data_IF_938913932793
#
_entry.id   IF_938913932793
#
_cell.length_a   1.000
_cell.length_b   1.000
_cell.length_c   1.000
_cell.angle_alpha   90.00
_cell.angle_beta   90.00
_cell.angle_gamma   90.00
#
_symmetry.space_group_name_H-M   'P 1'
#
loop_
_entity.id
_entity.type
_entity.pdbx_description
1 polymer ?
#
# COMPACT_ATOMS: atom_id res chain seq x y z
N UNK A 1 -16.69 7.14 12.40
CA UNK A 1 -15.02 6.11 12.52
C UNK A 1 -14.09 6.81 12.20
N UNK A 2 -13.10 6.98 13.14
CA UNK A 2 -11.78 7.22 13.02
C UNK A 2 -11.27 7.80 11.17
N UNK A 3 -11.03 8.92 10.49
CA UNK A 3 -9.91 8.73 9.57
C UNK A 3 -8.83 7.72 9.63
N UNK A 4 -8.17 7.00 9.12
CA UNK A 4 -7.38 5.70 9.23
C UNK A 4 -6.29 6.67 8.88
N UNK A 5 -5.59 6.49 10.31
CA UNK A 5 -3.71 7.17 10.10
C UNK A 5 -3.06 6.53 9.09
N UNK A 6 -3.51 5.16 8.54
CA UNK A 6 -2.60 4.62 8.10
C UNK A 6 -3.15 4.55 6.29
N UNK A 7 -3.73 5.27 5.11
CA UNK A 7 -4.35 4.52 4.11
C UNK A 7 -2.79 3.38 4.07
N UNK A 8 -3.39 2.17 3.38
CA UNK A 8 -3.01 1.57 1.97
C UNK A 8 -3.07 2.20 0.83
N UNK A 9 -2.22 1.88 -0.26
CA UNK A 9 -2.08 2.10 -1.54
C UNK A 9 -1.73 1.98 -2.78
N UNK A 10 -0.53 1.50 -3.16
CA UNK A 10 0.21 0.81 -3.98
C UNK A 10 1.20 0.72 -3.92
N UNK A 11 1.64 -0.58 -3.91
CA UNK A 11 3.46 -1.05 -3.65
C UNK A 11 4.63 0.21 -4.44
N UNK A 12 4.02 1.00 -5.56
CA UNK A 12 4.81 1.69 -6.23
C UNK A 12 4.67 3.20 -5.32
N UNK A 13 3.53 3.35 -4.51
CA UNK A 13 4.10 4.42 -3.61
C UNK A 13 4.80 4.28 -2.44
N UNK A 14 5.02 3.04 -1.57
CA UNK A 14 5.13 2.49 -0.69
C UNK A 14 6.82 2.98 -0.13
N UNK A 15 7.19 3.87 -0.54
CA UNK A 15 8.79 4.00 -0.75
C UNK A 15 9.06 6.09 -0.35
N UNK A 16 7.89 5.96 0.39
CA UNK A 16 9.06 7.06 1.78
C UNK A 16 9.29 6.45 2.85
N UNK A 17 10.91 6.38 2.41
CA UNK A 17 11.53 5.87 3.37
C UNK A 17 11.11 6.36 5.16
N UNK A 18 10.94 7.80 5.50
CA UNK A 18 10.57 8.53 6.51
C UNK A 18 9.14 7.80 7.11
N UNK A 19 8.06 7.03 6.23
CA UNK A 19 6.97 6.55 6.76
C UNK A 19 7.28 5.47 7.29
N UNK A 20 7.95 4.40 6.34
CA UNK A 20 8.49 3.13 6.77
C UNK A 20 9.19 3.09 8.25
N UNK A 21 10.36 3.98 8.03
CA UNK A 21 11.63 4.04 9.03
C UNK A 21 10.92 4.62 10.63
N UNK A 22 9.98 5.19 10.53
CA UNK A 22 8.92 5.79 11.76
C UNK A 22 8.36 5.06 12.10
N UNK A 23 7.08 4.28 11.47
CA UNK A 23 6.44 3.70 11.62
C UNK A 23 6.17 1.54 11.56
N UNK A 24 6.71 1.66 10.39
CA UNK A 24 6.51 0.25 10.08
C UNK A 24 8.05 -0.70 9.85
N UNK A 25 9.04 -0.06 10.89
CA UNK A 25 10.95 -0.71 10.49
C UNK A 25 10.73 -2.43 10.67
N UNK A 26 9.75 -2.84 10.65
CA UNK A 26 9.67 -4.49 11.01
C UNK A 26 9.48 -5.10 9.63
N UNK A 27 9.30 -4.22 8.90
CA UNK A 27 8.82 -4.66 7.37
C UNK A 27 10.34 -4.71 6.78
N UNK A 28 11.41 -4.29 7.13
CA UNK A 28 12.49 -4.43 6.31
C UNK A 28 13.27 -6.09 7.13
N UNK A 29 13.84 -6.90 5.94
CA UNK A 29 13.96 -7.92 6.21
C UNK A 29 15.26 -8.42 5.40
N UNK A 30 16.21 -7.15 4.99
CA UNK A 30 17.54 -6.91 4.62
C UNK A 30 18.01 -5.86 5.22
N UNK A 31 19.72 -6.43 4.86
CA UNK A 31 20.09 -5.52 5.79
C UNK A 31 21.48 -5.09 4.21
N UNK A 32 21.90 -4.28 4.03
CA UNK A 32 23.34 -3.40 3.03
C UNK A 32 24.42 -2.94 4.08
N UNK A 33 25.67 -4.12 3.90
CA UNK A 33 26.67 -2.99 4.60
C UNK A 33 27.39 -2.82 3.30
N UNK A 34 27.84 -1.23 3.46
CA UNK A 34 28.04 -0.86 2.57
C UNK A 34 30.01 -1.00 2.97
N UNK A 35 30.59 0.20 2.16
CA UNK A 35 32.55 0.10 1.86
C UNK A 35 32.81 0.90 3.13
N UNK A 36 32.24 1.87 3.12
CA UNK A 36 32.21 2.80 4.69
C UNK A 36 31.84 2.21 5.98
N UNK A 37 31.72 0.80 5.94
CA UNK A 37 31.04 0.18 7.11
C UNK A 37 29.34 0.62 8.03
N UNK A 38 28.49 1.30 6.69
CA UNK A 38 27.23 1.86 7.35
C UNK A 38 26.52 0.81 7.33
N UNK A 39 25.27 0.71 7.61
CA UNK A 39 24.36 -0.35 7.30
C UNK A 39 22.87 0.21 7.10
N UNK A 40 22.57 -0.40 5.81
CA UNK A 40 21.26 0.44 5.41
C UNK A 40 20.37 -0.68 5.12
N UNK A 41 19.15 -0.38 6.19
CA UNK A 41 17.84 -1.76 6.07
C UNK A 41 17.06 -1.41 4.80
N UNK A 42 16.75 -2.54 4.24
CA UNK A 42 16.00 -2.78 2.86
C UNK A 42 15.16 -3.79 2.81
N UNK A 43 14.89 -4.03 1.73
CA UNK A 43 13.36 -5.91 1.58
C UNK A 43 14.70 -6.69 0.46
N UNK A 44 14.57 -7.95 1.55
CA UNK A 44 15.58 -8.80 0.66
C UNK A 44 14.49 -9.62 -0.25
N UNK A 45 13.27 -9.19 -0.45
CA UNK A 45 12.47 -9.64 -1.93
C UNK A 45 12.95 -9.02 -2.95
N UNK A 46 13.30 -7.62 -3.02
CA UNK A 46 14.01 -6.78 -4.03
C UNK A 46 15.36 -7.01 -4.56
N UNK A 47 16.01 -7.10 -2.90
CA UNK A 47 17.49 -7.30 -3.58
C UNK A 47 17.45 -8.38 -4.33
N UNK A 48 16.90 -9.60 -3.94
CA UNK A 48 17.22 -11.00 -4.68
C UNK A 48 16.63 -11.20 -6.10
N UNK A 49 15.45 -10.13 -6.42
CA UNK A 49 14.99 -10.39 -7.96
C UNK A 49 16.13 -8.96 -8.64
N UNK A 50 16.32 -8.19 -7.98
CA UNK A 50 17.26 -6.81 -9.06
C UNK A 50 18.54 -6.91 -9.26
N UNK A 51 19.27 -7.32 -7.27
CA UNK A 51 20.62 -7.76 -7.18
C UNK A 51 20.80 -8.20 -6.83
N UNK A 52 20.82 -9.91 -7.37
CA UNK A 52 21.02 -11.21 -6.91
C UNK A 52 22.34 -11.76 -6.92
N UNK A 53 23.37 -11.12 -7.44
CA UNK A 53 24.45 -11.00 -7.51
C UNK A 53 25.12 -10.35 -6.34
N UNK A 54 24.98 -9.72 -5.10
CA UNK A 54 25.01 -9.01 -3.81
C UNK A 54 25.35 -10.40 -3.05
N UNK A 55 26.75 -10.16 -2.34
CA UNK A 55 27.32 -11.02 -1.86
C UNK A 55 26.53 -11.26 -0.17
N UNK A 56 25.91 -12.22 -0.02
CA UNK A 56 25.11 -12.69 1.45
C UNK A 56 26.57 -12.97 2.14
N UNK A 57 26.90 -11.91 3.34
CA UNK A 57 27.63 -11.85 4.30
C UNK A 57 27.10 -12.96 5.58
N UNK A 58 25.65 -12.46 5.75
CA UNK A 58 25.37 -13.32 7.08
C UNK A 58 23.55 -13.49 6.74
N UNK A 59 22.86 -14.22 7.71
CA UNK A 59 21.97 -14.62 7.69
C UNK A 59 21.39 -15.42 8.80
N UNK A 60 20.76 -14.35 9.41
CA UNK A 60 20.53 -14.39 10.72
C UNK A 60 19.15 -15.15 11.52
N UNK A 61 18.98 -15.80 12.47
CA UNK A 61 17.69 -16.36 12.83
C UNK A 61 16.30 -16.35 12.45
N UNK A 62 16.36 -15.06 12.37
CA UNK A 62 15.15 -14.29 12.43
C UNK A 62 14.65 -13.83 11.07
N UNK A 63 15.51 -14.43 9.96
CA UNK A 63 15.13 -14.25 8.77
C UNK A 63 15.86 -12.99 7.62
N UNK A 64 16.71 -12.08 8.95
CA UNK A 64 16.97 -10.75 8.05
C UNK A 64 18.50 -11.62 7.76
N UNK A 65 18.49 -11.09 6.40
CA UNK A 65 19.64 -11.33 5.67
C UNK A 65 20.56 -10.11 5.57
N UNK A 66 22.02 -10.13 5.68
CA UNK A 66 22.58 -9.05 5.72
C UNK A 66 23.76 -9.23 4.28
N UNK A 67 23.59 -7.93 3.35
CA UNK A 67 24.16 -8.39 2.11
C UNK A 67 25.77 -7.33 2.28
N UNK A 68 26.58 -7.93 1.37
CA UNK A 68 27.71 -6.63 1.58
C UNK A 68 28.01 -6.08 0.18
N UNK A 69 28.08 -5.11 -0.19
CA UNK A 69 28.65 -3.99 -1.02
C UNK A 69 29.76 -2.86 -0.75
N UNK A 70 30.63 -3.35 -2.30
CA UNK A 70 32.22 -2.48 -2.19
C UNK A 70 31.57 -0.94 -3.01
N UNK A 71 30.47 -0.46 -2.79
CA UNK A 71 30.35 0.80 -3.12
C UNK A 71 30.06 1.42 -1.67
N UNK A 72 30.33 3.34 -2.04
CA UNK A 72 29.59 4.34 -0.83
C UNK A 72 28.27 3.68 -0.35
N UNK A 73 28.28 4.81 0.88
CA UNK A 73 26.32 4.75 1.36
C UNK A 73 25.93 5.63 0.41
N UNK A 74 26.31 6.95 -0.27
CA UNK A 74 25.00 8.00 -1.35
C UNK A 74 25.30 6.88 -2.57
N UNK A 75 26.08 6.21 -3.04
CA UNK A 75 25.92 5.30 -4.30
C UNK A 75 25.15 4.44 -3.74
N UNK A 76 24.89 3.56 -2.88
CA UNK A 76 24.20 2.63 -2.19
C UNK A 76 22.55 3.01 -2.09
N UNK A 77 22.68 4.11 -1.60
CA UNK A 77 21.55 4.65 -0.85
C UNK A 77 20.40 4.72 -2.64
N UNK A 78 21.19 5.55 -3.73
CA UNK A 78 20.76 6.04 -4.83
C UNK A 78 20.29 4.63 -5.48
N UNK A 79 21.15 3.71 -5.37
CA UNK A 79 20.82 2.30 -6.36
C UNK A 79 19.44 1.74 -5.66
N UNK A 80 19.69 1.72 -4.02
CA UNK A 80 18.00 1.16 -3.52
C UNK A 80 16.85 1.87 -3.87
N UNK A 81 16.83 3.68 -3.98
CA UNK A 81 15.76 4.21 -4.88
C UNK A 81 15.60 3.93 -6.25
N UNK A 82 16.89 3.49 -6.97
CA UNK A 82 16.35 3.31 -8.27
C UNK A 82 15.43 1.57 -8.14
N UNK A 83 16.11 0.73 -7.21
CA UNK A 83 15.83 -0.24 -6.91
C UNK A 83 14.11 -0.22 -6.98
N UNK A 84 13.56 0.70 -5.57
CA UNK A 84 12.25 0.77 -5.90
C UNK A 84 11.38 1.61 -6.34
N UNK A 85 12.06 2.67 -7.24
CA UNK A 85 11.43 3.52 -8.10
C UNK A 85 11.47 3.54 -9.92
N UNK A 86 12.37 2.47 -9.89
CA UNK A 86 12.60 2.50 -11.95
C UNK A 86 13.25 3.15 -12.25
N UNK A 87 13.21 5.14 -11.59
CA UNK A 87 13.81 5.91 -11.81
C UNK A 87 15.33 6.48 -11.42
N UNK A 88 16.23 6.61 -12.24
CA UNK A 88 17.30 6.90 -12.10
C UNK A 88 17.48 8.59 -12.22
N UNK A 89 18.03 9.02 -11.14
CA UNK A 89 18.06 10.94 -10.80
C UNK A 89 19.64 11.09 -11.43
N UNK A 90 19.54 11.58 -12.58
CA UNK A 90 20.82 12.28 -13.32
C UNK A 90 21.65 13.12 -12.72
N UNK A 91 21.03 13.72 -12.12
CA UNK A 91 21.20 14.98 -11.76
C UNK A 91 22.15 14.40 -10.47
N UNK A 92 22.22 13.64 -9.62
CA UNK A 92 23.02 13.11 -8.71
C UNK A 92 24.49 12.96 -9.57
N UNK A 93 25.32 13.81 -8.82
CA UNK A 93 27.10 14.20 -9.46
C UNK A 93 27.65 12.30 -9.26
N UNK A 94 27.15 11.26 -9.01
CA UNK A 94 27.89 9.96 -8.98
C UNK A 94 26.87 8.69 -9.60
N UNK A 95 25.80 9.26 -10.52
CA UNK A 95 24.95 8.47 -11.37
C UNK A 95 25.54 7.55 -12.40
N UNK A 96 26.57 7.36 -12.51
CA UNK A 96 27.51 6.45 -13.47
C UNK A 96 27.91 5.51 -12.53
N UNK A 97 28.28 5.72 -11.38
CA UNK A 97 28.40 4.19 -10.25
C UNK A 97 27.18 3.79 -9.77
N UNK A 98 26.33 4.45 -9.59
CA UNK A 98 24.52 4.16 -9.36
C UNK A 98 24.34 3.22 -10.50
N UNK A 99 24.65 3.52 -11.98
CA UNK A 99 24.26 2.75 -13.17
C UNK A 99 25.68 0.92 -13.09
N UNK A 100 26.74 2.01 -12.61
CA UNK A 100 27.73 0.45 -12.26
C UNK A 100 27.05 -0.36 -11.66
N UNK A 101 26.56 -0.17 -10.00
CA UNK A 101 26.20 -0.81 -9.20
C UNK A 101 24.87 -1.73 -9.87
N UNK A 102 24.32 -1.31 -10.19
CA UNK A 102 23.21 -1.72 -10.96
C UNK A 102 23.33 -2.32 -12.22
N UNK A 103 24.30 -2.53 -12.90
CA UNK A 103 24.76 -3.00 -13.47
C UNK A 103 25.33 -4.73 -13.35
N UNK A 104 26.36 -4.15 -12.63
CA UNK A 104 27.25 -5.59 -11.48
C UNK A 104 26.00 -6.27 -11.13
N UNK A 105 25.34 -6.03 -10.67
CA UNK A 105 24.03 -6.54 -9.81
C UNK A 105 23.04 -7.22 -10.46
N UNK A 106 22.99 -6.97 -12.42
CA UNK A 106 21.99 -7.77 -12.68
C UNK A 106 20.92 -6.67 -13.49
N UNK A 107 20.66 -5.94 -12.65
CA UNK A 107 19.16 -5.21 -12.83
C UNK A 107 19.46 -4.54 -14.28
N UNK A 108 18.15 -5.00 -14.81
CA UNK A 108 18.24 -4.75 -16.47
C UNK A 108 17.19 -3.28 -16.80
N UNK A 109 16.07 -3.27 -16.01
CA UNK A 109 15.37 -2.12 -16.48
C UNK A 109 14.55 -1.51 -15.49
N UNK A 110 13.92 -0.34 -15.70
CA UNK A 110 13.48 0.84 -15.34
C UNK A 110 11.71 0.73 -15.07
N UNK A 111 11.64 -0.46 -15.45
CA UNK A 111 9.56 -1.41 -15.18
C UNK A 111 9.41 -2.57 -14.49
N UNK A 112 10.69 -3.11 -13.96
CA UNK A 112 10.74 -3.94 -13.06
C UNK A 112 9.63 -4.23 -11.64
N UNK A 113 8.93 -3.33 -11.03
CA UNK A 113 8.01 -3.67 -10.00
C UNK A 113 6.94 -4.54 -11.58
N UNK A 114 6.60 -3.53 -12.14
CA UNK A 114 5.12 -4.16 -12.81
C UNK A 114 5.70 -5.51 -13.77
N UNK A 115 6.62 -5.63 -14.24
CA UNK A 115 7.30 -7.34 -14.87
C UNK A 115 7.30 -8.59 -13.93
N UNK A 116 7.97 -8.30 -12.33
CA UNK A 116 8.48 -8.92 -11.67
C UNK A 116 7.52 -9.44 -10.86
N UNK A 117 6.52 -8.08 -10.27
CA UNK A 117 5.76 -8.84 -9.67
C UNK A 117 4.93 -10.08 -9.57
N UNK A 118 4.16 -9.84 -11.11
CA UNK A 118 3.55 -11.28 -11.34
C UNK A 118 4.12 -12.36 -11.04
N UNK A 119 5.59 -12.37 -11.64
CA UNK A 119 6.53 -13.55 -11.50
C UNK A 119 6.61 -14.00 -9.94
N UNK A 120 6.91 -12.93 -8.99
CA UNK A 120 6.99 -13.09 -7.66
C UNK A 120 5.83 -13.82 -6.78
N UNK A 121 4.46 -13.23 -7.30
CA UNK A 121 3.44 -14.38 -7.16
C UNK A 121 3.12 -15.78 -7.32
N UNK A 122 3.79 -16.01 -8.36
CA UNK A 122 3.12 -17.03 -8.91
C UNK A 122 4.49 -18.32 -8.41
N UNK A 123 5.95 -17.46 -8.09
CA UNK A 123 6.60 -18.40 -7.18
C UNK A 123 6.42 -18.04 -5.74
N UNK A 124 6.07 -17.62 -5.13
CA UNK A 124 6.42 -16.74 -3.86
C UNK A 124 7.40 -17.15 -3.30
N UNK A 125 8.88 -16.13 -3.49
CA UNK A 125 9.66 -17.14 -2.81
C UNK A 125 9.74 -16.02 -1.64
N UNK A 126 10.57 -16.46 -0.15
CA UNK A 126 10.73 -15.95 0.78
C UNK A 126 9.81 -14.84 1.27
N UNK A 127 8.23 -15.90 0.82
CA UNK A 127 7.19 -15.51 1.40
C UNK A 127 7.26 -15.57 2.99
N UNK A 128 6.80 -14.39 4.15
CA UNK A 128 7.00 -14.82 5.47
C UNK A 128 5.60 -13.98 6.05
N UNK A 129 4.16 -14.34 5.39
CA UNK A 129 3.11 -14.04 6.03
C UNK A 129 2.44 -15.24 5.17
N UNK A 130 1.59 -16.08 6.20
CA UNK A 130 0.81 -16.67 5.74
C UNK A 130 -0.73 -16.62 6.50
N UNK A 131 -1.52 -16.37 4.98
CA UNK A 131 -3.02 -16.05 5.42
C UNK A 131 -3.60 -17.40 4.98
N UNK A 132 -4.76 -17.30 6.50
CA UNK A 132 -5.48 -18.79 6.63
C UNK A 132 -6.82 -18.49 6.36
N UNK A 133 -7.69 -19.37 6.29
CA UNK A 133 -8.78 -19.14 6.26
C UNK A 133 -9.93 -20.20 6.07
N UNK A 134 -11.07 -20.72 6.40
CA UNK A 134 -11.76 -21.66 6.45
C UNK A 134 -12.31 -22.17 5.13
N UNK A 135 -12.00 -21.35 3.91
CA UNK A 135 -12.21 -21.28 2.64
C UNK A 135 -10.71 -22.11 1.62
N UNK A 136 -9.68 -21.91 2.59
CA UNK A 136 -8.46 -22.09 2.30
C UNK A 136 -7.93 -23.59 2.18
N UNK A 137 -7.76 -24.54 1.28
CA UNK A 137 -7.33 -26.23 1.40
C UNK A 137 -5.90 -26.10 2.29
N UNK A 138 -5.14 -24.95 2.09
CA UNK A 138 -4.01 -24.61 2.87
C UNK A 138 -3.49 -23.48 2.73
N UNK A 139 -3.04 -22.61 3.98
CA UNK A 139 -2.54 -21.29 3.94
C UNK A 139 -2.11 -20.57 2.66
N UNK A 140 -2.57 -19.40 2.36
CA UNK A 140 -1.57 -19.00 1.02
C UNK A 140 -0.38 -17.98 1.70
N UNK A 141 0.43 -18.57 1.26
CA UNK A 141 1.89 -17.73 1.74
C UNK A 141 2.59 -16.19 0.64
N UNK A 142 2.76 -15.23 1.43
CA UNK A 142 2.82 -13.85 0.92
C UNK A 142 3.69 -12.97 1.51
N UNK A 143 3.90 -11.91 1.30
CA UNK A 143 5.00 -10.93 1.89
C UNK A 143 3.94 -10.32 2.88
N UNK A 144 4.63 -9.87 3.85
CA UNK A 144 4.37 -9.04 5.01
C UNK A 144 4.19 -7.23 4.29
N UNK A 145 4.87 -7.14 3.49
CA UNK A 145 5.87 -5.78 2.82
C UNK A 145 4.56 -5.81 1.76
N UNK A 146 4.02 -6.47 0.77
CA UNK A 146 3.58 -6.58 -0.28
C UNK A 146 1.57 -6.19 0.34
N UNK A 147 1.07 -7.15 1.15
CA UNK A 147 -0.03 -6.75 2.20
C UNK A 147 0.25 -5.29 2.68
N UNK A 148 0.96 -4.85 3.56
CA UNK A 148 1.09 -4.02 3.97
C UNK A 148 1.25 -2.58 2.89
N UNK A 149 1.54 -2.51 1.89
CA UNK A 149 1.42 -1.64 1.02
C UNK A 149 -0.17 -0.89 0.72
N UNK A 150 -1.03 -2.31 0.32
CA UNK A 150 -2.65 -2.06 -0.13
C UNK A 150 -3.39 -1.99 1.08
N UNK A 151 -3.38 -2.64 2.13
CA UNK A 151 -4.32 -3.35 2.79
C UNK A 151 -4.22 -2.75 4.38
N UNK A 152 -4.97 -1.27 4.82
CA UNK A 152 -5.45 -0.48 5.36
C UNK A 152 -5.20 -1.26 6.99
N UNK A 153 -6.10 -2.20 7.15
CA UNK A 153 -6.05 -2.93 8.39
C UNK A 153 -5.10 -3.61 9.10
N UNK A 154 -4.43 -3.93 7.58
CA UNK A 154 -3.02 -4.90 8.10
C UNK A 154 -1.99 -3.79 8.88
N UNK A 155 -1.75 -2.66 8.03
CA UNK A 155 -0.99 -1.35 8.53
C UNK A 155 -1.58 -0.83 9.90
N UNK A 156 -2.76 -0.92 10.58
CA UNK A 156 -2.98 -0.90 11.59
C UNK A 156 -2.46 -1.70 12.62
N UNK A 157 -3.12 -3.57 12.24
CA UNK A 157 -2.05 -3.94 13.08
C UNK A 157 -0.87 -3.82 13.07
N UNK A 158 0.05 -3.64 11.91
CA UNK A 158 1.39 -3.89 12.35
C UNK A 158 1.78 -2.53 12.95
N UNK A 159 1.40 -1.59 13.04
CA UNK A 159 1.53 -0.33 14.01
C UNK A 159 1.11 -0.37 15.21
N UNK A 160 0.59 -1.45 16.03
CA UNK A 160 0.13 -1.26 17.01
C UNK A 160 1.11 -2.57 17.79
N UNK A 161 1.82 -3.23 17.16
CA UNK A 161 2.98 -4.47 17.34
C UNK A 161 4.17 -3.39 17.45
N UNK A 162 4.05 -1.92 17.06
CA UNK A 162 5.21 -1.30 17.63
C UNK A 162 4.97 -0.50 18.60
N UNK A 163 5.42 -1.22 19.69
CA UNK A 163 5.66 -0.40 21.15
C UNK A 163 7.08 0.41 21.03
N UNK A 164 6.89 1.80 20.63
CA UNK A 164 7.79 3.27 19.78
C UNK A 164 8.70 2.74 20.41
N UNK A 165 9.86 2.41 19.62
CA UNK A 165 11.30 3.09 19.67
C UNK A 165 11.47 4.70 19.58
N UNK A 166 11.36 5.07 20.58
CA UNK A 166 11.95 6.29 20.78
C UNK A 166 13.25 7.29 19.34
N UNK A 167 12.25 7.87 18.59
CA UNK A 167 13.45 8.19 17.59
C UNK A 167 14.92 8.77 18.34
N UNK A 168 15.73 8.56 17.88
CA UNK A 168 16.84 9.49 17.76
C UNK A 168 16.52 10.96 17.50
N UNK A 169 16.40 11.86 18.13
CA UNK A 169 15.68 13.57 17.60
C UNK A 169 17.34 13.81 17.03
N UNK A 170 17.28 14.40 15.58
CA UNK A 170 17.88 15.43 15.15
C UNK A 170 18.02 15.67 13.59
N UNK A 171 17.73 16.21 12.64
CA UNK A 171 17.80 16.97 11.58
C UNK A 171 18.74 16.56 10.27
N UNK A 172 19.03 14.83 10.32
CA UNK A 172 19.87 14.22 9.59
C UNK A 172 18.95 12.82 8.90
N UNK A 173 18.43 12.48 7.86
CA UNK A 173 17.53 11.48 7.71
C UNK A 173 18.22 9.96 7.61
N UNK A 174 19.06 10.03 8.85
CA UNK A 174 19.40 8.79 9.01
C UNK A 174 19.70 7.85 10.94
N UNK A 175 19.28 7.11 10.52
CA UNK A 175 19.37 6.24 12.04
C UNK A 175 20.51 5.83 11.99
N UNK A 176 20.98 6.46 13.24
CA UNK A 176 22.89 5.33 13.39
C UNK A 176 22.57 4.15 12.98
N UNK A 177 23.23 3.61 12.42
CA UNK A 177 22.84 2.19 11.82
C UNK A 177 23.43 1.16 12.58
N UNK A 178 24.48 1.39 13.58
CA UNK A 178 24.22 -0.04 14.65
C UNK A 178 22.86 0.37 15.44
N UNK A 179 22.17 1.03 16.15
CA UNK A 179 21.27 1.14 17.09
C UNK A 179 19.81 0.40 16.03
N UNK A 180 20.21 0.68 14.83
CA UNK A 180 19.02 0.59 14.07
C UNK A 180 19.29 -1.45 13.45
N UNK A 181 20.29 -1.54 12.80
CA UNK A 181 20.66 -2.89 12.53
C UNK A 181 20.34 -3.80 13.72
N UNK A 182 20.82 -3.26 14.91
CA UNK A 182 20.70 -3.78 16.27
C UNK A 182 19.35 -4.40 16.64
N UNK A 183 18.10 -3.19 16.86
CA UNK A 183 17.13 -3.44 16.88
C UNK A 183 16.59 -4.43 15.81
N UNK A 184 16.65 -4.73 14.89
CA UNK A 184 16.54 -5.28 13.61
C UNK A 184 16.58 -6.46 14.52
N UNK A 185 17.77 -7.08 14.52
CA UNK A 185 18.25 -8.30 15.13
C UNK A 185 17.43 -8.62 16.26
N UNK A 186 17.80 -7.74 17.30
CA UNK A 186 17.36 -8.09 18.41
C UNK A 186 15.79 -8.14 18.79
N UNK A 187 14.85 -7.81 18.62
CA UNK A 187 13.67 -7.34 18.55
C UNK A 187 12.68 -7.94 17.56
N UNK A 188 12.66 -8.06 16.67
CA UNK A 188 12.33 -8.98 15.59
C UNK A 188 11.62 -10.03 15.97
N UNK A 189 12.31 -10.93 16.69
CA UNK A 189 12.32 -12.50 17.81
C UNK A 189 11.22 -12.50 18.29
N UNK A 190 10.82 -11.68 18.85
CA UNK A 190 10.14 -11.42 19.70
C UNK A 190 8.73 -10.50 19.93
N UNK A 191 8.79 -10.08 18.57
CA UNK A 191 7.42 -9.54 18.48
C UNK A 191 6.68 -9.61 17.06
N UNK A 192 7.17 -10.74 16.18
CA UNK A 192 6.24 -11.22 15.24
C UNK A 192 6.86 -12.65 14.86
N UNK A 193 5.81 -13.34 15.12
CA UNK A 193 6.25 -15.57 13.94
C UNK A 193 6.77 -14.98 13.03
N UNK A 194 7.04 -16.01 12.48
CA UNK A 194 7.89 -16.19 11.35
C UNK A 194 7.77 -17.62 10.75
N UNK A 195 6.86 -17.93 9.47
CA UNK A 195 6.45 -16.63 8.63
C UNK A 195 4.75 -16.05 9.73
N UNK A 196 4.62 -14.77 9.54
CA UNK A 196 2.99 -14.03 10.50
C UNK A 196 2.18 -14.66 9.97
N UNK A 197 0.47 -15.18 10.68
CA UNK A 197 -0.22 -15.95 10.48
C UNK A 197 -0.93 -14.67 10.70
N UNK A 198 -2.49 -14.79 9.17
CA UNK A 198 -3.29 -13.29 9.61
C UNK A 198 -4.34 -14.57 9.28
N UNK A 199 -5.77 -15.15 10.37
CA UNK A 199 -6.77 -15.56 9.83
C UNK A 199 -7.58 -14.28 8.95
N UNK A 200 -7.77 -14.67 7.48
CA UNK A 200 -8.92 -13.96 6.70
C UNK A 200 -10.20 -14.08 7.25
N UNK A 201 -10.49 -15.14 7.98
CA UNK A 201 -12.70 -15.38 8.23
C UNK A 201 -12.64 -14.10 8.82
N UNK A 202 -11.93 -12.97 10.04
CA UNK A 202 -12.21 -11.97 10.42
C UNK A 202 -12.79 -11.38 9.62
N UNK A 203 -12.37 -11.41 7.95
CA UNK A 203 -13.11 -10.17 7.29
C UNK A 203 -14.53 -11.24 6.30
N UNK A 204 -14.08 -11.85 6.95
CA UNK A 204 -16.01 -12.62 6.18
C UNK A 204 -15.56 -12.48 4.41
N UNK A 205 -14.55 -13.67 4.47
CA UNK A 205 -14.80 -13.54 2.90
C UNK A 205 -15.63 -14.56 2.64
N UNK A 206 -16.27 -14.18 1.18
CA UNK A 206 -17.77 -15.09 0.57
C UNK A 206 -17.11 -16.34 0.28
N UNK A 207 -15.99 -16.88 -0.27
CA UNK A 207 -15.09 -17.62 -1.07
C UNK A 207 -13.73 -17.49 -1.09
N UNK A 208 -13.44 -18.89 -1.73
CA UNK A 208 -11.88 -18.76 -2.12
C UNK A 208 -11.62 -18.24 -3.39
N UNK A 209 -12.34 -17.93 -4.52
CA UNK A 209 -11.87 -17.13 -5.52
C UNK A 209 -11.87 -15.33 -4.98
N UNK A 210 -12.39 -14.98 -4.11
CA UNK A 210 -12.43 -13.48 -3.40
C UNK A 210 -11.38 -13.46 -3.07
N UNK A 211 -10.34 -14.43 -1.63
CA UNK A 211 -9.32 -14.01 -1.07
C UNK A 211 -8.13 -14.10 -2.29
N UNK A 212 -8.54 -15.01 -3.18
CA UNK A 212 -7.25 -15.32 -4.13
C UNK A 212 -6.99 -13.97 -4.84
N UNK A 213 -8.63 -13.86 -5.56
CA UNK A 213 -8.34 -12.38 -6.59
C UNK A 213 -7.27 -10.89 -6.32
N UNK A 214 -8.22 -10.90 -4.30
CA UNK A 214 -7.61 -9.36 -3.74
C UNK A 214 -5.75 -10.09 -3.75
N UNK A 215 -5.21 -11.45 -3.29
CA UNK A 215 -4.09 -11.26 -3.01
C UNK A 215 -3.54 -11.12 -4.57
N UNK A 216 -3.97 -11.43 -5.87
CA UNK A 216 -3.31 -11.58 -7.01
C UNK A 216 -3.30 -10.00 -7.30
N UNK A 217 -4.38 -9.31 -6.84
CA UNK A 217 -4.25 -8.01 -7.10
C UNK A 217 -2.96 -7.28 -6.24
N UNK A 218 -2.81 -7.11 -5.41
CA UNK A 218 -1.63 -6.82 -4.35
C UNK A 218 -0.46 -6.98 -4.95
N UNK A 219 -0.47 -7.74 -5.98
CA UNK A 219 0.88 -8.24 -6.50
C UNK A 219 0.61 -7.36 -8.05
N UNK A 220 -0.07 -7.44 -8.60
CA UNK A 220 -0.65 -7.56 -10.41
C UNK A 220 -1.15 -5.48 -10.33
N UNK A 221 -1.81 -4.89 -9.08
CA UNK A 221 -2.56 -4.01 -9.23
C UNK A 221 -3.34 -3.72 -10.53
N UNK A 222 -3.91 -4.96 -11.14
CA UNK A 222 -4.36 -5.63 -11.76
C UNK A 222 -6.20 -5.95 -12.15
N UNK A 223 -7.13 -5.42 -11.66
CA UNK A 223 -8.15 -5.51 -10.80
C UNK A 223 -9.22 -6.62 -11.68
N UNK A 224 -8.89 -6.36 -13.46
CA UNK A 224 -9.46 -6.82 -14.48
C UNK A 224 -9.25 -8.46 -14.23
N UNK A 225 -7.88 -8.44 -15.03
CA UNK A 225 -7.03 -9.20 -14.90
C UNK A 225 -7.01 -10.60 -13.57
N UNK A 226 -7.24 -9.80 -12.36
CA UNK A 226 -7.55 -10.82 -10.89
C UNK A 226 -8.79 -11.09 -10.96
N UNK A 227 -9.78 -10.21 -11.28
CA UNK A 227 -11.17 -11.18 -11.35
C UNK A 227 -11.13 -12.12 -13.10
N UNK A 228 -10.55 -11.75 -13.91
CA UNK A 228 -10.80 -12.98 -14.56
C UNK A 228 -10.28 -13.89 -14.39
N UNK A 229 -8.94 -14.22 -13.84
CA UNK A 229 -8.22 -15.37 -13.55
C UNK A 229 -8.76 -15.79 -12.57
N UNK A 230 -9.81 -16.00 -11.38
CA UNK A 230 -10.00 -16.20 -10.85
C UNK A 230 -11.76 -16.50 -10.89
N UNK A 231 -12.67 -16.49 -12.19
CA UNK A 231 -13.86 -16.25 -12.85
C UNK A 231 -14.64 -15.74 -12.48
N UNK A 232 -14.25 -14.63 -11.59
CA UNK A 232 -15.13 -13.71 -10.71
C UNK A 232 -15.74 -12.26 -12.22
N UNK A 233 -16.84 -12.87 -12.60
CA UNK A 233 -17.55 -12.40 -13.71
C UNK A 233 -19.09 -11.62 -13.49
N UNK A 234 -19.84 -12.07 -12.65
CA UNK A 234 -20.77 -11.68 -12.19
C UNK A 234 -21.08 -10.20 -11.40
N UNK A 235 -21.84 -9.18 -11.62
CA UNK A 235 -22.56 -8.25 -10.65
C UNK A 235 -22.42 -9.13 -9.23
N UNK A 236 -22.90 -10.14 -8.80
CA UNK A 236 -22.61 -11.09 -7.16
C UNK A 236 -21.16 -10.97 -7.22
N UNK A 237 -20.35 -11.71 -7.43
CA UNK A 237 -19.08 -12.18 -7.34
C UNK A 237 -18.38 -10.81 -7.04
N UNK A 238 -18.33 -10.03 -8.43
CA UNK A 238 -18.20 -8.16 -7.57
C UNK A 238 -18.17 -7.51 -6.45
N UNK A 239 -19.56 -7.61 -5.99
CA UNK A 239 -19.99 -7.12 -5.29
C UNK A 239 -19.25 -7.88 -3.54
N UNK A 240 -19.45 -9.22 -3.75
CA UNK A 240 -18.98 -9.61 -2.53
C UNK A 240 -16.80 -9.62 -2.65
N UNK A 241 -16.27 -10.09 -3.87
CA UNK A 241 -14.96 -8.94 -3.78
C UNK A 241 -14.94 -7.46 -3.05
N UNK A 242 -15.83 -6.74 -3.38
CA UNK A 242 -15.73 -5.35 -3.15
C UNK A 242 -15.73 -5.10 -1.48
N UNK A 243 -16.67 -5.81 -1.27
CA UNK A 243 -17.05 -6.08 0.28
C UNK A 243 -16.06 -6.28 1.22
N UNK A 244 -15.05 -7.43 0.53
CA UNK A 244 -14.29 -8.25 1.35
C UNK A 244 -13.35 -7.07 1.18
N UNK A 245 -12.95 -6.12 0.13
CA UNK A 245 -11.92 -5.59 -0.15
C UNK A 245 -12.08 -3.91 0.92
N UNK A 246 -13.41 -3.39 1.07
CA UNK A 246 -13.57 -2.24 1.98
C UNK A 246 -13.80 -2.95 3.57
N UNK A 247 -13.89 -4.54 3.68
CA UNK A 247 -13.56 -5.08 5.13
C UNK A 247 -12.04 -4.71 5.22
N UNK A 248 -11.02 -5.46 4.16
CA UNK A 248 -9.74 -5.59 4.73
C UNK A 248 -9.17 -4.08 4.54
N UNK A 249 -10.04 -2.87 3.81
CA UNK A 249 -9.19 -1.51 3.46
C UNK A 249 -8.08 -1.57 2.40
N UNK A 250 -8.51 -1.94 1.46
CA UNK A 250 -8.14 -2.12 -0.25
C UNK A 250 -8.48 -0.96 -0.42
N UNK A 251 -7.90 -0.04 -0.71
CA UNK A 251 -7.83 1.38 -1.19
C UNK A 251 -8.29 1.17 -2.55
N UNK A 252 -7.46 0.64 -3.16
CA UNK A 252 -7.27 0.69 -5.10
C UNK A 252 -8.27 -0.16 -5.47
N UNK A 253 -8.57 -1.57 -4.92
CA UNK A 253 -9.82 -2.05 -5.40
C UNK A 253 -11.17 -1.46 -4.98
N UNK A 254 -11.27 -0.57 -3.63
CA UNK A 254 -12.50 0.56 -3.59
C UNK A 254 -12.79 1.38 -4.45
N UNK A 255 -11.79 2.07 -5.04
CA UNK A 255 -11.66 3.05 -5.85
C UNK A 255 -12.45 2.49 -7.40
N UNK A 256 -11.55 1.13 -7.69
CA UNK A 256 -12.23 0.96 -9.07
C UNK A 256 -13.93 0.46 -8.96
N UNK A 257 -14.67 -0.11 -7.47
CA UNK A 257 -15.93 0.01 -7.41
C UNK A 257 -16.62 1.45 -7.90
N UNK A 258 -15.84 2.00 -7.19
CA UNK A 258 -16.27 4.06 -7.35
C UNK A 258 -16.68 3.86 -8.63
N UNK A 259 -14.89 3.96 -9.51
CA UNK A 259 -15.25 3.99 -11.03
C UNK A 259 -16.70 3.18 -11.49
N UNK A 260 -16.99 1.84 -11.12
CA UNK A 260 -17.59 0.91 -11.85
C UNK A 260 -18.75 1.49 -11.77
N UNK A 261 -19.36 1.74 -10.37
CA UNK A 261 -20.77 2.63 -9.83
C UNK A 261 -20.97 3.82 -10.39
N UNK A 262 -20.04 4.49 -10.64
CA UNK A 262 -20.17 5.81 -11.47
C UNK A 262 -20.82 6.19 -13.00
N UNK A 263 -20.43 4.69 -13.50
CA UNK A 263 -20.64 4.57 -14.83
C UNK A 263 -22.38 4.67 -15.19
N UNK A 264 -23.45 4.92 -13.76
CA UNK A 264 -24.40 4.65 -13.95
C UNK A 264 -24.91 5.69 -12.11
N UNK A 265 -24.54 6.67 -12.38
CA UNK A 265 -24.80 7.54 -10.88
C UNK A 265 -26.53 7.93 -11.03
N UNK A 266 -27.17 7.46 -9.58
CA UNK A 266 -28.15 7.72 -9.54
C UNK A 266 -28.88 8.43 -8.11
N UNK A 267 -29.83 8.79 -7.61
CA UNK A 267 -30.23 9.26 -6.33
C UNK A 267 -30.01 7.74 -5.19
N UNK A 268 -29.99 6.86 -5.85
CA UNK A 268 -30.09 5.89 -5.17
C UNK A 268 -28.68 5.01 -4.58
N UNK A 269 -27.51 5.61 -5.31
CA UNK A 269 -26.33 5.12 -5.22
C UNK A 269 -25.69 5.78 -5.25
N UNK A 270 -26.09 7.63 -4.97
CA UNK A 270 -24.38 8.19 -5.22
C UNK A 270 -24.33 8.62 -3.53
N UNK A 271 -24.70 8.74 -2.62
CA UNK A 271 -24.72 8.39 -1.45
C UNK A 271 -22.92 7.45 -1.07
N UNK A 272 -23.13 6.61 -1.74
CA UNK A 272 -22.67 5.20 -1.57
C UNK A 272 -21.30 5.63 -2.62
N UNK A 273 -21.16 6.53 -3.61
CA UNK A 273 -20.03 6.56 -4.37
C UNK A 273 -19.49 7.95 -4.06
N UNK A 274 -19.38 8.50 -3.11
CA UNK A 274 -19.40 9.45 -2.93
C UNK A 274 -18.18 8.88 -1.74
N UNK A 275 -18.99 7.98 -0.81
CA UNK A 275 -18.14 7.63 0.43
C UNK A 275 -16.97 6.25 -0.02
N UNK A 276 -17.61 5.67 -1.59
CA UNK A 276 -16.24 4.93 -2.05
C UNK A 276 -15.20 5.49 -2.45
N UNK A 277 -15.53 6.72 -3.46
CA UNK A 277 -14.47 7.37 -3.88
C UNK A 277 -13.45 8.04 -2.82
N UNK A 278 -14.15 8.37 -2.33
CA UNK A 278 -13.57 9.36 -0.99
C UNK A 278 -12.25 8.17 -0.51
N UNK A 279 -13.16 7.04 0.37
CA UNK A 279 -12.01 5.65 0.54
C UNK A 279 -11.12 5.47 -0.33
N UNK A 280 -11.26 5.31 -1.19
CA UNK A 280 -10.76 4.76 -2.61
C UNK A 280 -9.31 5.76 -3.30
N UNK A 281 -9.28 7.48 -2.70
CA UNK A 281 -8.45 7.99 -3.16
C UNK A 281 -9.43 8.42 -4.82
N UNK A 282 -10.08 8.33 -4.99
CA UNK A 282 -10.54 8.80 -6.70
C UNK A 282 -11.25 9.85 -6.58
N UNK A 283 -10.44 11.22 -6.82
CA UNK A 283 -10.67 12.89 -6.76
C UNK A 283 -12.14 13.01 -8.10
N UNK A 284 -11.97 12.62 -9.36
CA UNK A 284 -12.16 12.65 -10.15
C UNK A 284 -14.15 12.08 -10.32
N UNK A 285 -14.23 10.96 -9.45
CA UNK A 285 -15.35 9.82 -8.88
C UNK A 285 -16.13 10.71 -7.85
N UNK A 286 -15.30 10.90 -6.97
CA UNK A 286 -15.70 12.01 -5.60
C UNK A 286 -16.33 13.32 -6.31
N UNK A 287 -15.47 13.79 -6.53
CA UNK A 287 -16.22 15.25 -7.57
C UNK A 287 -17.66 15.28 -8.76
N UNK A 288 -17.34 14.46 -9.37
CA UNK A 288 -19.32 13.84 -9.94
C UNK A 288 -20.50 13.36 -9.16
N UNK A 289 -19.24 12.94 -8.02
CA UNK A 289 -20.86 12.69 -6.89
C UNK A 289 -21.55 13.75 -6.11
N UNK A 290 -20.28 14.23 -5.50
CA UNK A 290 -20.87 15.88 -4.87
C UNK A 290 -21.08 16.76 -5.84
N UNK A 291 -21.36 16.97 -7.31
CA UNK A 291 -21.62 17.82 -8.21
C UNK A 291 -23.07 16.94 -8.26
N UNK A 292 -23.25 15.75 -8.49
CA UNK A 292 -24.74 15.08 -8.56
C UNK A 292 -25.67 15.53 -6.99
N UNK A 293 -24.76 15.62 -6.42
CA UNK A 293 -25.91 15.57 -4.78
C UNK A 293 -25.73 17.06 -5.14
N UNK A 294 -25.09 18.02 -5.03
CA UNK A 294 -25.34 19.40 -5.17
C UNK A 294 -26.15 19.29 -6.08
N UNK A 295 -26.37 19.02 -7.45
CA UNK A 295 -27.94 19.58 -7.85
C UNK A 295 -29.01 18.25 -7.58
N UNK A 296 -29.08 17.72 -6.90
CA UNK A 296 -29.82 17.22 -6.24
C UNK A 296 -30.35 16.90 -4.99
N UNK A 297 -29.59 18.28 -4.12
CA UNK A 297 -29.40 18.62 -2.62
C UNK A 297 -31.03 18.26 -1.96
N UNK A 298 -32.34 19.05 -2.82
CA UNK A 298 -33.73 19.39 -2.16
C UNK A 298 -34.17 17.76 -1.95
N UNK A 299 -34.00 17.31 -2.61
CA UNK A 299 -34.25 15.30 -3.01
C UNK A 299 -33.61 14.87 -2.00
N UNK A 300 -32.45 14.52 -1.94
CA UNK A 300 -31.30 13.92 -1.18
C UNK A 300 -31.11 14.36 -0.05
N UNK A 301 -31.73 15.19 0.94
CA UNK A 301 -31.92 15.58 1.74
C UNK A 301 -33.07 15.13 2.55
N UNK A 302 -34.30 14.70 1.63
CA UNK A 302 -35.79 13.94 2.33
C UNK A 302 -35.38 12.49 2.89
N UNK A 303 -34.55 11.66 2.59
CA UNK A 303 -33.90 10.35 3.12
C UNK A 303 -33.96 9.86 2.35
N UNK A 304 -33.05 10.04 1.15
CA UNK A 304 -32.44 9.11 0.00
C UNK A 304 -30.97 8.93 0.35
N UNK A 305 -30.60 9.76 1.14
CA UNK A 305 -28.74 9.70 1.85
C UNK A 305 -29.36 8.43 2.91
N UNK A 306 -30.37 8.40 3.28
CA UNK A 306 -29.86 7.68 4.61
C UNK A 306 -29.82 5.86 4.58
N UNK A 307 -29.21 5.84 5.26
CA UNK A 307 -28.14 4.23 4.69
C UNK A 307 -27.42 4.28 3.92
N UNK A 308 -27.37 4.90 3.04
CA UNK A 308 -26.10 5.10 2.18
C UNK A 308 -24.79 5.56 2.34
N UNK A 309 -24.84 6.80 3.41
CA UNK A 309 -23.37 6.85 3.78
C UNK A 309 -23.74 7.40 5.83
N UNK A 310 -22.48 7.49 6.33
CA UNK A 310 -22.39 7.27 7.81
C UNK A 310 -23.07 9.03 8.14
N UNK A 311 -23.08 9.44 9.45
CA UNK A 311 -23.18 10.69 9.71
C UNK A 311 -22.03 11.21 10.02
N UNK A 312 -21.00 10.77 10.10
CA UNK A 312 -19.58 11.99 9.95
C UNK A 312 -19.37 11.91 8.58
N UNK A 313 -19.77 11.04 7.57
CA UNK A 313 -19.91 11.13 6.32
C UNK A 313 -20.48 12.37 5.35
N UNK A 314 -21.67 12.22 5.45
CA UNK A 314 -22.73 13.22 5.47
C UNK A 314 -22.49 14.57 6.37
N UNK A 315 -21.83 14.67 7.28
CA UNK A 315 -21.62 16.02 7.95
C UNK A 315 -20.17 16.80 6.78
N UNK A 316 -19.29 15.57 6.98
CA UNK A 316 -17.97 16.23 5.96
C UNK A 316 -18.55 16.85 4.16
N UNK A 317 -19.85 15.94 3.81
CA UNK A 317 -20.44 16.11 2.85
C UNK A 317 -21.41 17.31 2.64
N UNK A 318 -21.72 17.79 3.71
CA UNK A 318 -22.43 19.00 4.35
C UNK A 318 -21.63 20.30 4.56
N UNK A 319 -20.40 19.67 5.23
CA UNK A 319 -18.94 21.12 5.47
C UNK A 319 -18.72 21.21 3.31
N UNK A 320 -18.24 19.99 2.81
CA UNK A 320 -17.62 20.30 1.61
C UNK A 320 -18.92 21.49 0.69
N UNK A 321 -19.89 21.11 0.54
CA UNK A 321 -21.48 21.58 -0.15
C UNK A 321 -21.52 22.83 0.11
N UNK A 322 -21.42 23.10 1.94
CA UNK A 322 -21.96 24.60 2.74
C UNK A 322 -20.72 25.42 2.17
N UNK A 323 -19.50 25.01 2.24
CA UNK A 323 -18.25 25.65 1.44
C UNK A 323 -17.98 26.28 0.27
N UNK A 324 -18.88 25.07 -0.92
CA UNK A 324 -19.19 25.78 -1.91
C UNK A 324 -20.31 25.89 -1.97
N UNK A 325 -21.96 25.91 -1.17
CA UNK A 325 -22.35 27.16 -1.58
C UNK A 325 -22.28 28.43 -0.82
N UNK A 326 -21.31 28.54 0.10
CA UNK A 326 -20.95 29.50 0.63
C UNK A 326 -20.08 30.59 -0.35
N UNK A 327 -19.43 30.08 -1.30
CA UNK A 327 -18.29 30.90 -2.40
C UNK A 327 -19.14 31.02 -3.68
N UNK A 328 -20.22 30.58 -3.76
CA UNK A 328 -21.41 30.69 -4.83
C UNK A 328 -22.10 31.80 -3.83
N UNK A 329 -22.97 31.86 -2.72
CA UNK A 329 -22.96 33.17 -2.60
C UNK A 329 -22.23 33.81 -2.18
N UNK A 330 -21.07 33.95 -1.65
CA UNK A 330 -20.47 35.38 -1.68
C UNK A 330 -20.66 35.49 -3.20
N UNK A 331 -19.97 34.84 -4.42
CA UNK A 331 -20.06 35.27 -5.83
C UNK A 331 -21.63 36.25 -6.24
N UNK A 332 -22.26 35.59 -5.76
CA UNK A 332 -23.78 36.21 -5.80
C UNK A 332 -23.77 37.54 -4.98
N UNK A 333 -23.28 37.36 -3.98
CA UNK A 333 -24.00 39.12 -3.24
C UNK A 333 -22.63 40.01 -3.67
N UNK A 334 -21.85 39.73 -4.66
CA UNK A 334 -20.56 40.52 -5.33
C UNK A 334 -20.99 40.84 -6.39
N UNK A 335 -21.78 40.29 -6.70
CA UNK A 335 -22.48 41.15 -8.36
C UNK A 335 -21.41 40.88 -9.48
N UNK A 336 -20.73 39.33 -9.72
CA UNK A 336 -19.89 39.44 -10.67
C UNK A 336 -20.93 38.19 -11.87
N UNK A 337 -22.24 38.11 -12.24
CA UNK A 337 -22.93 37.94 -13.25
C UNK A 337 -24.14 38.74 -13.94
#
# INVERSE_FOLDING_TARGET
MSSSKHPGRSIKYLLSRNEINNQYPHLYDAILTTSTGDSIPFYQLFIQNNAPELQVLKKEKNGIITYKTTYDTDITIKALEYILTGKIDKEFPQYKKVEEFLKTSGTSTSKWIKYSMPTIYEKMPLADLALKSKYLKQPIQMHRLVLACHCTKFRNVLSQVSNKPTPPQSSTPYIAPENFAKYMRERKENMLSNPMEIDLDQFQPSSEKHIRAIIQYCYTEDFESSCEKQGISSDEDLTELFNLAERMGLIGIVGEYAKKMSTSITLKNVGRIFSLATRGEEQDIHDKAVHFIFTNWGILRKGELDGQMSSDEERHLFEKVSGIADMFCLHKKNGMM
#
